data_IF_361456733816
#
_entry.id   IF_361456733816
#
_cell.length_a   1.000
_cell.length_b   1.000
_cell.length_c   1.000
_cell.angle_alpha   90.00
_cell.angle_beta   90.00
_cell.angle_gamma   90.00
#
_symmetry.space_group_name_H-M   'P 1'
#
loop_
_entity.id
_entity.type
_entity.pdbx_description
1 polymer ?
#
# COMPACT_ATOMS: atom_id res chain seq x y z
N UNK A 1 -2.62 2.66 15.32
CA UNK A 1 -2.77 3.73 14.05
C UNK A 1 -4.54 4.33 14.01
N UNK A 2 -5.35 3.95 14.88
CA UNK A 2 -6.48 4.21 14.87
C UNK A 2 -7.15 5.79 15.54
N UNK A 3 -6.23 6.01 16.62
CA UNK A 3 -6.20 6.77 17.62
C UNK A 3 -4.78 7.24 18.04
N UNK A 4 -4.74 8.72 18.58
CA UNK A 4 -3.61 9.76 18.68
C UNK A 4 -3.45 9.48 20.90
N UNK A 5 -2.04 9.72 20.77
CA UNK A 5 -1.84 9.52 22.39
C UNK A 5 -1.31 8.35 23.10
N UNK A 6 -0.84 7.09 22.35
CA UNK A 6 0.68 6.64 22.24
C UNK A 6 1.88 7.27 22.38
N UNK A 7 2.81 6.35 23.22
CA UNK A 7 3.91 7.24 23.34
C UNK A 7 4.97 7.29 22.00
N UNK A 8 4.49 7.21 20.96
CA UNK A 8 5.13 7.62 19.97
C UNK A 8 4.40 8.74 18.89
N UNK A 9 3.55 9.04 19.68
CA UNK A 9 2.44 9.60 18.73
C UNK A 9 3.44 11.54 19.16
N UNK A 10 3.22 12.15 18.25
CA UNK A 10 3.40 13.93 18.46
C UNK A 10 2.13 14.75 18.79
N UNK A 11 2.55 16.06 19.29
CA UNK A 11 1.39 16.72 18.77
C UNK A 11 0.70 17.21 17.47
N UNK A 12 1.57 16.94 16.81
CA UNK A 12 1.16 16.74 15.39
C UNK A 12 0.39 16.19 14.85
N UNK A 13 -0.30 14.77 15.54
CA UNK A 13 -1.27 13.27 15.33
C UNK A 13 -2.52 14.19 15.17
N UNK A 14 -3.59 13.82 14.34
CA UNK A 14 -4.72 13.86 14.07
C UNK A 14 -5.38 12.44 13.43
N UNK A 15 -6.69 12.36 13.70
CA UNK A 15 -7.59 11.86 13.36
C UNK A 15 -8.98 12.42 12.04
N UNK A 16 -9.02 11.67 11.08
CA UNK A 16 -9.45 12.59 10.31
C UNK A 16 -11.05 11.53 10.79
N UNK A 17 -11.75 12.80 10.52
CA UNK A 17 -13.50 12.51 11.07
C UNK A 17 -13.83 12.31 12.04
N UNK A 18 -12.77 12.37 13.39
CA UNK A 18 -12.87 12.45 14.73
C UNK A 18 -12.75 13.86 15.20
N UNK A 19 -11.64 13.97 14.77
CA UNK A 19 -11.37 15.27 15.64
C UNK A 19 -12.48 16.17 14.71
N UNK A 20 -13.50 16.35 14.85
CA UNK A 20 -14.75 16.81 14.27
C UNK A 20 -14.61 18.47 15.20
N UNK A 21 -13.68 19.25 15.59
CA UNK A 21 -14.28 20.93 15.99
C UNK A 21 -13.01 21.44 15.83
N UNK A 22 -12.30 21.63 14.05
CA UNK A 22 -11.68 22.39 14.15
C UNK A 22 -12.39 24.20 14.75
N UNK A 23 -12.06 24.29 15.55
CA UNK A 23 -13.07 25.86 15.56
C UNK A 23 -11.84 26.76 14.98
N UNK A 24 -12.82 27.81 14.34
CA UNK A 24 -11.89 29.06 13.91
C UNK A 24 -11.94 30.09 14.76
N UNK A 25 -11.63 30.78 15.61
CA UNK A 25 -11.80 31.74 16.77
C UNK A 25 -10.99 32.98 16.17
N UNK A 26 -10.95 34.44 16.09
CA UNK A 26 -10.10 35.53 15.84
C UNK A 26 -8.89 35.10 14.44
N UNK A 27 -8.87 34.13 13.45
CA UNK A 27 -8.51 33.28 12.75
C UNK A 27 -7.31 32.80 12.99
N UNK A 28 -7.28 31.99 13.87
CA UNK A 28 -6.28 30.90 15.09
C UNK A 28 -7.70 29.90 15.02
N UNK A 29 -6.51 28.49 14.41
CA UNK A 29 -7.07 27.21 14.11
C UNK A 29 -7.18 26.76 15.78
N UNK A 30 -8.11 25.84 15.90
CA UNK A 30 -8.22 25.05 17.31
C UNK A 30 -8.68 23.78 17.20
N UNK A 31 -7.61 22.92 17.91
CA UNK A 31 -8.27 21.53 17.94
C UNK A 31 -8.60 21.18 19.31
N UNK A 32 -9.77 20.57 19.41
CA UNK A 32 -10.26 20.10 20.97
C UNK A 32 -10.71 18.66 20.71
N UNK A 33 -10.19 18.26 21.86
CA UNK A 33 -10.22 16.27 22.40
C UNK A 33 -11.63 16.32 22.71
N UNK A 34 -12.40 15.59 22.52
CA UNK A 34 -13.49 14.83 23.31
C UNK A 34 -13.10 14.73 24.48
N UNK A 35 -13.73 14.86 25.88
CA UNK A 35 -13.35 14.41 27.26
C UNK A 35 -13.48 12.78 27.07
N UNK A 36 -12.24 12.40 27.57
CA UNK A 36 -12.84 10.40 27.90
C UNK A 36 -13.39 10.28 29.22
N UNK A 37 -14.40 10.64 29.88
CA UNK A 37 -15.03 11.01 30.78
C UNK A 37 -16.43 12.00 31.29
N UNK A 38 -16.87 11.58 31.03
CA UNK A 38 -18.69 12.42 31.01
C UNK A 38 -18.79 13.67 32.03
N UNK A 39 -18.33 13.65 32.63
CA UNK A 39 -18.24 14.70 33.66
C UNK A 39 -17.23 15.73 33.70
N UNK A 40 -16.89 17.06 32.55
CA UNK A 40 -16.03 17.58 32.67
C UNK A 40 -16.30 18.75 31.17
N UNK A 41 -17.08 19.67 31.50
CA UNK A 41 -17.77 20.53 30.46
C UNK A 41 -16.22 21.64 29.46
N UNK A 42 -14.75 20.55 29.96
CA UNK A 42 -14.13 21.45 29.61
C UNK A 42 -13.53 21.19 27.95
N UNK A 43 -13.30 21.46 27.13
CA UNK A 43 -12.81 20.66 25.77
C UNK A 43 -11.20 21.37 25.97
N UNK A 44 -10.18 20.37 25.75
CA UNK A 44 -8.86 21.29 26.01
C UNK A 44 -8.98 21.52 24.53
N UNK A 45 -8.45 22.37 23.95
CA UNK A 45 -8.50 23.05 22.80
C UNK A 45 -7.21 23.52 23.23
N UNK A 46 -5.88 23.04 21.71
CA UNK A 46 -4.86 23.63 21.57
C UNK A 46 -4.71 24.49 20.04
N UNK A 47 -4.50 25.85 20.25
CA UNK A 47 -3.80 26.49 19.19
C UNK A 47 -2.38 25.78 17.98
N UNK A 48 -3.34 25.73 16.59
CA UNK A 48 -2.21 24.67 15.89
C UNK A 48 -2.35 25.37 14.68
N UNK A 49 -0.74 26.03 14.28
CA UNK A 49 -0.56 26.27 13.46
C UNK A 49 -0.57 25.47 12.48
N UNK A 50 -1.49 25.67 11.35
CA UNK A 50 -1.98 24.40 10.50
C UNK A 50 -1.53 23.96 9.70
N UNK A 51 -0.17 24.42 9.47
CA UNK A 51 0.56 23.31 8.02
C UNK A 51 1.26 22.08 8.29
N UNK A 52 1.76 22.41 9.17
CA UNK A 52 2.31 20.59 9.54
C UNK A 52 1.80 19.44 10.59
N UNK A 53 -0.26 19.13 10.03
CA UNK A 53 -0.59 17.91 10.68
C UNK A 53 -0.42 16.55 9.96
N UNK A 54 -0.21 15.50 10.57
CA UNK A 54 0.11 14.28 10.05
C UNK A 54 -1.21 13.17 10.97
N UNK A 55 -1.38 12.17 9.74
CA UNK A 55 -2.49 11.47 10.53
C UNK A 55 -1.66 10.30 11.27
N UNK A 56 -2.95 10.09 12.29
CA UNK A 56 -1.69 9.07 13.12
C UNK A 56 -1.75 7.40 12.84
N UNK A 57 -1.87 7.19 11.40
CA UNK A 57 -1.71 6.30 10.36
C UNK A 57 -0.41 6.29 10.11
N UNK A 58 0.19 7.76 9.40
CA UNK A 58 1.47 7.76 8.68
C UNK A 58 2.48 7.91 9.89
N UNK A 59 1.95 8.97 11.12
CA UNK A 59 2.98 8.53 12.33
C UNK A 59 3.21 7.55 13.03
N UNK A 60 2.67 6.11 12.45
CA UNK A 60 2.65 5.10 13.34
C UNK A 60 3.75 4.16 12.47
N UNK A 61 3.17 4.67 10.69
CA UNK A 61 4.10 4.12 9.58
C UNK A 61 5.89 4.48 9.79
N UNK A 62 5.78 6.11 9.87
CA UNK A 62 6.85 6.45 9.55
C UNK A 62 7.78 6.38 10.86
N UNK A 63 7.16 6.49 12.27
CA UNK A 63 7.88 6.55 14.26
C UNK A 63 7.83 5.88 14.48
N UNK A 64 7.29 4.33 14.67
CA UNK A 64 7.06 3.14 15.34
C UNK A 64 7.59 2.29 14.92
N UNK A 65 7.02 1.92 13.12
CA UNK A 65 7.41 1.20 12.25
C UNK A 65 8.78 1.17 11.52
N UNK A 66 9.20 2.07 10.80
CA UNK A 66 10.00 2.27 10.46
C UNK A 66 11.39 2.87 11.08
N UNK A 67 10.86 3.45 12.32
CA UNK A 67 12.08 4.03 12.80
C UNK A 67 12.77 5.22 12.22
N UNK A 68 12.25 6.21 11.38
CA UNK A 68 12.72 7.08 10.28
C UNK A 68 13.63 7.79 10.69
N UNK A 69 14.58 8.04 10.72
CA UNK A 69 15.40 8.99 11.09
C UNK A 69 15.65 9.92 10.68
N UNK A 70 16.46 11.37 10.44
CA UNK A 70 16.60 12.55 9.86
C UNK A 70 16.82 12.91 8.72
N UNK A 71 17.95 12.50 8.52
CA UNK A 71 18.68 12.56 7.58
C UNK A 71 19.48 11.50 6.99
N UNK A 72 19.90 11.48 5.95
CA UNK A 72 20.31 10.48 4.72
C UNK A 72 21.41 9.84 5.38
N UNK A 73 22.05 10.29 6.03
CA UNK A 73 23.34 10.03 6.51
C UNK A 73 23.60 9.48 7.49
N UNK A 74 21.84 9.31 8.38
CA UNK A 74 22.23 8.58 9.63
C UNK A 74 21.12 7.32 9.57
N UNK A 75 21.94 6.49 9.08
CA UNK A 75 21.30 4.79 9.11
C UNK A 75 20.54 4.42 10.37
N UNK A 76 20.92 4.86 11.62
CA UNK A 76 19.89 4.37 12.77
C UNK A 76 20.29 3.46 13.30
N UNK A 77 19.36 2.49 14.02
CA UNK A 77 19.91 1.62 14.26
C UNK A 77 18.54 0.32 13.73
N UNK A 78 18.51 -0.89 13.75
CA UNK A 78 17.95 -1.59 12.86
C UNK A 78 16.53 -2.15 13.78
N UNK A 79 15.41 -1.67 13.03
CA UNK A 79 14.38 -2.15 13.95
C UNK A 79 13.78 -3.44 14.03
N UNK A 80 13.70 -3.82 15.01
CA UNK A 80 13.60 -5.15 15.84
C UNK A 80 12.52 -5.86 15.25
N UNK A 81 11.08 -5.08 15.12
CA UNK A 81 10.10 -5.84 14.24
C UNK A 81 10.31 -5.97 12.64
N UNK A 82 10.70 -5.25 12.54
CA UNK A 82 10.71 -5.40 10.52
C UNK A 82 11.76 -6.38 10.40
N UNK A 83 12.87 -5.95 10.92
CA UNK A 83 14.16 -7.16 10.91
C UNK A 83 13.55 -8.83 11.39
N UNK A 84 13.23 -9.14 12.28
CA UNK A 84 12.67 -10.46 12.56
C UNK A 84 11.32 -10.92 11.32
N UNK A 85 10.07 -9.41 10.73
CA UNK A 85 9.57 -10.09 10.30
C UNK A 85 10.39 -10.60 8.97
N UNK A 86 11.76 -9.39 8.08
CA UNK A 86 12.56 -10.39 7.36
C UNK A 86 13.05 -11.22 7.18
N UNK A 87 13.81 -11.73 8.84
CA UNK A 87 14.28 -12.89 8.62
C UNK A 87 12.89 -13.80 8.42
N UNK A 88 11.75 -14.16 9.11
CA UNK A 88 11.02 -14.98 9.18
C UNK A 88 10.34 -14.94 7.43
N UNK A 89 10.25 -13.99 6.89
CA UNK A 89 10.36 -14.13 5.52
C UNK A 89 11.22 -15.17 4.47
N UNK A 90 12.76 -14.38 4.85
CA UNK A 90 13.62 -15.60 4.44
C UNK A 90 13.35 -16.95 4.79
N UNK A 91 13.48 -17.16 5.59
CA UNK A 91 13.14 -18.39 6.19
C UNK A 91 11.78 -19.19 5.47
N UNK A 92 10.64 -19.16 5.36
CA UNK A 92 9.31 -19.27 4.59
C UNK A 92 9.56 -19.29 3.06
N UNK A 93 10.64 -18.67 2.08
CA UNK A 93 10.63 -18.00 1.16
C UNK A 93 11.99 -19.84 0.78
N UNK A 94 13.03 -19.88 1.90
CA UNK A 94 13.90 -20.30 2.07
C UNK A 94 12.94 -22.12 2.03
N UNK A 95 12.42 -22.21 2.72
CA UNK A 95 11.50 -23.58 3.21
C UNK A 95 10.72 -23.66 1.38
N UNK A 96 9.79 -22.38 1.06
CA UNK A 96 9.11 -23.00 -0.28
C UNK A 96 10.19 -22.97 -1.55
N UNK A 97 11.10 -22.84 -1.58
CA UNK A 97 12.15 -23.05 -2.90
C UNK A 97 13.11 -24.70 -2.17
N UNK A 98 12.96 -24.86 -0.98
CA UNK A 98 13.87 -25.72 -1.15
C UNK A 98 14.13 -27.59 -1.26
N UNK A 99 13.17 -27.69 -1.97
CA UNK A 99 12.62 -28.88 -2.93
C UNK A 99 12.72 -28.46 -4.28
N UNK A 100 13.09 -27.06 -4.96
CA UNK A 100 13.21 -26.82 -6.09
C UNK A 100 11.73 -26.36 -6.72
N UNK A 101 11.81 -26.59 -8.22
CA UNK A 101 10.52 -26.25 -8.91
C UNK A 101 8.90 -26.72 -8.35
N UNK A 102 9.42 -28.05 -8.29
CA UNK A 102 8.18 -28.89 -8.03
C UNK A 102 7.55 -28.37 -6.63
N UNK A 103 8.65 -27.86 -5.68
CA UNK A 103 7.40 -27.57 -4.53
C UNK A 103 7.21 -26.06 -4.35
N UNK A 104 8.23 -24.93 -4.95
CA UNK A 104 7.10 -23.69 -5.32
C UNK A 104 6.52 -23.92 -5.96
N UNK A 105 6.07 -24.58 -7.26
CA UNK A 105 5.07 -24.43 -7.61
C UNK A 105 3.66 -25.42 -6.88
N UNK A 106 3.79 -25.88 -5.87
CA UNK A 106 2.57 -26.41 -5.22
C UNK A 106 2.42 -24.78 -4.05
N UNK A 107 2.84 -24.16 -3.87
CA UNK A 107 2.66 -23.12 -2.86
C UNK A 107 2.24 -21.97 -3.78
N UNK A 108 2.74 -21.71 -5.01
CA UNK A 108 2.29 -20.73 -5.88
C UNK A 108 0.63 -21.24 -6.33
N UNK A 109 0.41 -22.34 -5.73
CA UNK A 109 -0.84 -22.35 -5.78
C UNK A 109 -1.97 -21.68 -5.18
N UNK A 110 -1.59 -21.62 -3.82
CA UNK A 110 -2.16 -20.85 -3.01
C UNK A 110 -1.68 -19.25 -2.75
N UNK A 111 -0.26 -18.83 -3.16
CA UNK A 111 0.09 -17.84 -3.10
C UNK A 111 -0.67 -16.90 -4.65
N UNK A 112 -0.51 -17.46 -5.34
CA UNK A 112 -0.75 -16.86 -7.07
C UNK A 112 -2.92 -16.82 -6.42
N UNK A 113 -3.25 -17.52 -5.76
CA UNK A 113 -4.77 -17.57 -5.87
C UNK A 113 -5.64 -16.52 -4.71
N UNK A 114 -4.96 -16.79 -3.79
CA UNK A 114 -5.10 -15.87 -2.17
C UNK A 114 -5.33 -14.03 -2.51
N UNK A 115 -4.01 -13.55 -3.20
CA UNK A 115 -4.43 -12.26 -3.53
C UNK A 115 -5.95 -11.71 -4.12
N UNK A 116 -6.29 -12.80 -5.25
CA UNK A 116 -7.65 -12.51 -5.74
C UNK A 116 -8.42 -12.67 -4.86
N UNK A 117 -8.84 -13.89 -3.97
CA UNK A 117 -9.54 -13.65 -3.37
C UNK A 117 -9.93 -12.16 -2.47
N UNK A 118 -8.72 -11.74 -1.83
CA UNK A 118 -8.48 -10.95 -0.82
C UNK A 118 -8.92 -9.24 -2.13
N UNK A 119 -8.71 -8.79 -3.06
CA UNK A 119 -9.17 -8.38 -3.96
C UNK A 119 -10.73 -8.16 -4.19
N UNK A 120 -10.58 -9.35 -3.96
CA UNK A 120 -12.10 -9.90 -4.24
C UNK A 120 -13.06 -8.79 -3.04
N UNK A 121 -12.32 -9.12 -2.04
CA UNK A 121 -13.46 -8.74 -0.99
C UNK A 121 -13.02 -7.29 -0.42
N UNK A 122 -11.87 -6.39 -1.20
CA UNK A 122 -11.31 -5.08 -0.80
C UNK A 122 -11.87 -4.96 -2.01
N UNK A 123 -12.65 -4.58 -2.81
CA UNK A 123 -13.45 -4.56 -3.67
C UNK A 123 -15.00 -4.21 -3.71
N UNK A 124 -15.35 -5.84 -3.14
CA UNK A 124 -16.95 -5.37 -2.44
C UNK A 124 -17.02 -4.42 -1.48
N UNK A 125 -15.79 -4.51 -0.58
CA UNK A 125 -16.05 -3.49 0.57
C UNK A 125 -16.02 -2.09 0.30
N UNK A 126 -15.00 -2.14 -0.55
CA UNK A 126 -14.58 -0.16 -1.10
C UNK A 126 -16.27 0.22 -2.24
N UNK A 127 -16.60 -0.83 -2.86
CA UNK A 127 -17.54 -0.51 -3.57
C UNK A 127 -19.33 -0.13 -2.30
N UNK A 128 -19.07 -0.70 -1.10
CA UNK A 128 -19.84 -0.58 -0.47
C UNK A 128 -20.01 0.80 0.29
N UNK A 129 -18.56 1.54 0.49
CA UNK A 129 -18.26 2.78 0.94
C UNK A 129 -19.13 3.62 0.40
N UNK A 130 -19.49 5.07 1.16
CA UNK A 130 -20.08 6.06 0.76
C UNK A 130 -19.23 6.79 -0.10
N UNK A 131 -19.44 7.16 -1.58
CA UNK A 131 -18.24 8.37 -2.26
C UNK A 131 -17.44 7.37 -2.97
N UNK A 132 -17.87 5.84 -3.00
CA UNK A 132 -16.96 5.02 -3.77
C UNK A 132 -17.34 5.61 -5.38
N UNK A 133 -18.30 5.57 -5.93
CA UNK A 133 -18.86 6.60 -6.90
C UNK A 133 -17.58 7.54 -7.76
N UNK A 134 -17.69 8.20 -6.76
CA UNK A 134 -16.69 9.62 -6.98
C UNK A 134 -15.04 9.10 -7.03
N UNK A 135 -14.71 7.73 -6.62
CA UNK A 135 -13.20 6.97 -6.72
C UNK A 135 -13.37 6.84 -7.94
N UNK A 136 -14.34 5.61 -8.23
CA UNK A 136 -14.32 5.15 -9.65
C UNK A 136 -14.27 5.86 -10.73
N UNK A 137 -15.09 7.18 -10.41
CA UNK A 137 -15.03 8.04 -11.51
C UNK A 137 -13.52 8.67 -12.25
N UNK A 138 -13.18 8.72 -10.66
CA UNK A 138 -11.78 9.65 -11.35
C UNK A 138 -10.72 8.75 -11.52
N UNK A 139 -10.69 7.15 -10.81
CA UNK A 139 -10.15 5.63 -11.51
C UNK A 139 -10.22 5.92 -13.33
N UNK A 140 -11.59 5.38 -13.64
CA UNK A 140 -11.78 5.40 -15.11
C UNK A 140 -11.63 6.32 -16.16
N UNK A 141 -12.18 7.81 -15.77
CA UNK A 141 -12.24 9.44 -16.62
C UNK A 141 -11.11 9.15 -17.07
N UNK A 142 -10.86 9.19 -18.32
CA UNK A 142 -9.64 9.71 -19.09
C UNK A 142 -9.08 10.90 -18.38
N UNK A 143 -7.81 11.29 -18.86
CA UNK A 143 -7.23 12.79 -19.14
C UNK A 143 -6.40 12.69 -20.19
N UNK A 144 -7.23 12.99 -21.57
CA UNK A 144 -6.72 13.23 -22.68
C UNK A 144 -5.43 13.90 -23.06
N UNK A 145 -5.38 15.02 -22.16
CA UNK A 145 -4.11 16.37 -22.02
C UNK A 145 -2.78 15.46 -21.31
N UNK A 146 -2.95 14.52 -20.64
CA UNK A 146 -1.69 13.70 -20.11
C UNK A 146 -1.56 12.25 -21.19
N UNK A 147 -2.04 11.73 -21.30
CA UNK A 147 -2.16 10.72 -22.62
C UNK A 147 -1.37 11.19 -23.54
N UNK A 148 -1.42 12.63 -24.34
CA UNK A 148 -0.40 13.18 -24.92
C UNK A 148 1.02 13.46 -24.94
N UNK A 149 1.52 13.27 -23.55
CA UNK A 149 2.89 14.09 -22.97
C UNK A 149 3.50 12.83 -23.02
N UNK A 150 4.85 12.95 -23.37
CA UNK A 150 5.84 11.70 -23.40
C UNK A 150 6.08 10.84 -21.81
N UNK A 151 5.91 12.21 -21.15
CA UNK A 151 5.90 11.24 -19.51
C UNK A 151 4.96 9.86 -19.30
N UNK A 152 3.74 10.11 -19.55
CA UNK A 152 2.87 9.16 -19.53
C UNK A 152 3.05 7.95 -20.40
N UNK A 153 3.57 8.39 -21.17
CA UNK A 153 4.31 7.25 -22.16
C UNK A 153 5.50 6.21 -21.54
N UNK A 154 6.74 7.40 -21.29
CA UNK A 154 7.56 6.46 -20.46
C UNK A 154 6.94 5.76 -19.13
N UNK A 155 6.30 6.22 -18.30
CA UNK A 155 5.56 6.17 -17.18
C UNK A 155 4.70 4.35 -17.18
N UNK A 156 4.19 4.77 -18.30
CA UNK A 156 3.46 3.33 -19.02
C UNK A 156 4.14 1.88 -19.06
N UNK A 157 5.26 2.36 -19.91
CA UNK A 157 6.47 1.49 -20.99
C UNK A 157 6.70 1.11 -19.43
N UNK A 158 7.52 1.76 -18.56
CA UNK A 158 8.20 1.52 -17.14
C UNK A 158 7.77 0.46 -16.54
N UNK A 159 6.15 0.85 -15.86
CA UNK A 159 5.35 0.27 -15.54
C UNK A 159 5.27 -1.65 -15.72
N UNK A 160 4.85 -1.60 -17.35
CA UNK A 160 5.00 -2.96 -17.44
C UNK A 160 6.08 -3.44 -17.77
N UNK A 161 7.38 -3.07 -18.02
CA UNK A 161 8.39 -3.36 -17.59
C UNK A 161 8.57 -3.70 -16.36
N UNK A 162 8.40 -3.13 -15.54
CA UNK A 162 8.66 -3.89 -14.23
C UNK A 162 7.44 -4.63 -13.64
N UNK A 163 6.60 -5.10 -14.10
CA UNK A 163 5.07 -5.53 -13.50
C UNK A 163 5.29 -6.99 -14.24
N UNK A 164 5.80 -7.19 -15.41
CA UNK A 164 6.53 -8.19 -16.23
C UNK A 164 7.67 -9.15 -15.60
N UNK A 165 8.48 -8.38 -15.41
CA UNK A 165 9.98 -8.00 -14.87
C UNK A 165 10.85 -8.95 -15.79
N UNK A 166 10.44 -8.17 -16.91
CA UNK A 166 11.40 -8.65 -17.98
C UNK A 166 12.64 -8.50 -17.55
N UNK A 167 13.58 -9.83 -18.23
CA UNK A 167 15.38 -9.79 -18.38
C UNK A 167 15.70 -9.63 -16.69
N UNK A 168 14.70 -10.10 -16.04
CA UNK A 168 15.50 -10.42 -14.63
C UNK A 168 15.75 -11.91 -14.53
N UNK A 169 15.77 -12.91 -15.28
CA UNK A 169 16.38 -14.03 -15.06
C UNK A 169 15.23 -15.31 -14.84
N UNK A 170 14.42 -14.79 -14.06
CA UNK A 170 13.24 -15.81 -13.13
C UNK A 170 12.14 -16.28 -14.21
N UNK A 171 11.74 -15.31 -15.42
CA UNK A 171 10.87 -16.16 -16.49
C UNK A 171 12.11 -17.40 -16.91
N UNK A 172 13.41 -17.35 -17.47
CA UNK A 172 14.12 -17.90 -17.97
C UNK A 172 14.26 -19.28 -17.82
N UNK A 173 14.55 -18.76 -15.86
CA UNK A 173 14.58 -20.26 -15.18
C UNK A 173 13.37 -20.84 -14.97
N UNK A 174 12.17 -20.49 -15.05
CA UNK A 174 10.80 -21.18 -14.96
C UNK A 174 10.88 -21.93 -16.60
N UNK A 175 11.40 -21.04 -17.84
CA UNK A 175 11.04 -21.57 -18.77
C UNK A 175 11.85 -22.39 -19.08
N UNK A 176 13.34 -22.90 -18.63
CA UNK A 176 13.60 -24.14 -18.47
C UNK A 176 13.75 -25.38 -17.89
N UNK A 177 12.60 -25.09 -17.27
CA UNK A 177 11.90 -26.27 -16.23
C UNK A 177 10.42 -26.87 -17.15
N UNK A 178 9.89 -26.41 -18.71
CA UNK A 178 8.74 -26.19 -19.38
C UNK A 178 9.49 -27.71 -20.37
N UNK A 179 8.26 -28.19 -20.51
CA UNK A 179 8.31 -29.53 -22.02
C UNK A 179 8.73 -28.68 -23.13
N UNK A 180 9.85 -29.40 -24.09
CA UNK A 180 10.60 -28.90 -24.88
C UNK A 180 9.27 -28.97 -26.20
N UNK A 181 8.21 -29.55 -26.24
CA UNK A 181 6.55 -29.17 -27.49
C UNK A 181 5.91 -28.49 -26.76
N UNK A 182 5.78 -27.28 -25.76
CA UNK A 182 5.31 -26.61 -25.08
C UNK A 182 4.83 -25.36 -25.87
N UNK A 183 3.46 -24.97 -25.94
CA UNK A 183 3.00 -24.01 -27.10
C UNK A 183 3.48 -22.35 -26.28
N UNK A 184 4.61 -22.27 -25.84
CA UNK A 184 5.07 -20.84 -25.40
C UNK A 184 4.39 -19.57 -25.86
N UNK A 185 4.05 -19.76 -26.98
CA UNK A 185 2.83 -18.32 -27.44
C UNK A 185 1.91 -18.07 -26.87
N UNK A 186 0.82 -19.47 -26.62
CA UNK A 186 -0.26 -19.25 -26.17
C UNK A 186 -0.46 -19.17 -24.08
N UNK A 187 0.79 -19.22 -23.45
CA UNK A 187 1.44 -19.44 -22.48
C UNK A 187 1.83 -17.86 -22.00
N UNK A 188 2.86 -17.30 -22.98
CA UNK A 188 3.46 -15.69 -22.91
C UNK A 188 1.69 -15.07 -22.72
N UNK A 189 1.10 -14.72 -24.16
CA UNK A 189 -0.52 -14.43 -23.99
C UNK A 189 -1.09 -14.36 -22.91
N UNK A 190 -1.45 -15.51 -22.15
CA UNK A 190 -2.23 -15.57 -21.06
C UNK A 190 -1.36 -14.89 -19.68
N UNK A 191 -0.34 -15.20 -19.72
CA UNK A 191 0.45 -14.54 -18.35
C UNK A 191 0.70 -12.56 -18.49
N UNK A 192 0.83 -12.31 -19.93
CA UNK A 192 0.54 -11.10 -20.21
C UNK A 192 -0.61 -10.39 -20.23
N UNK A 193 -1.86 -10.77 -20.91
CA UNK A 193 -3.36 -10.71 -20.70
C UNK A 193 -3.63 -10.86 -18.99
N UNK A 194 -3.25 -11.34 -18.01
CA UNK A 194 -3.55 -11.84 -16.60
C UNK A 194 -2.73 -10.59 -15.59
N UNK A 195 -1.69 -10.29 -16.15
CA UNK A 195 -0.92 -9.20 -15.68
C UNK A 195 -1.39 -7.97 -16.02
N UNK A 196 -1.66 -7.58 -17.00
CA UNK A 196 -2.85 -6.43 -17.02
C UNK A 196 -3.88 -6.37 -16.64
N UNK A 197 -4.59 -7.28 -16.83
CA UNK A 197 -6.26 -7.17 -16.16
C UNK A 197 -5.84 -7.15 -14.80
N UNK A 198 -5.36 -8.09 -14.18
CA UNK A 198 -5.52 -8.15 -12.31
C UNK A 198 -4.71 -6.47 -12.35
N UNK A 199 -3.94 -6.06 -12.83
CA UNK A 199 -3.28 -4.08 -12.19
C UNK A 199 -5.11 -3.67 -12.71
N UNK A 200 -5.64 -3.73 -13.72
CA UNK A 200 -6.96 -2.88 -14.12
C UNK A 200 -8.20 -3.05 -12.51
N UNK A 201 -7.91 -4.66 -12.57
CA UNK A 201 -9.05 -5.14 -11.30
C UNK A 201 -8.26 -4.77 -9.65
N UNK A 202 -6.97 -4.29 -9.70
CA UNK A 202 -6.92 -4.32 -8.58
C UNK A 202 -6.84 -2.64 -8.08
N UNK A 203 -6.64 -1.80 -9.55
CA UNK A 203 -7.45 -0.27 -9.34
C UNK A 203 -8.91 -0.21 -8.83
N UNK A 204 -9.91 -0.62 -9.00
CA UNK A 204 -10.96 -0.91 -8.48
C UNK A 204 -10.81 -0.70 -7.11
N UNK A 205 -10.26 -1.81 -6.31
CA UNK A 205 -10.03 -2.40 -4.88
C UNK A 205 -9.84 -1.33 -3.92
N UNK A 206 -8.86 -0.30 -4.37
CA UNK A 206 -7.91 0.90 -4.13
C UNK A 206 -8.58 2.44 -4.29
#
# INVERSE_FOLDING_TARGET
>A
WKKCGYSWNDERCFIPGADSALFIANGIKYNCTEPQYQNFTQYACTSINGTDRVTASEQFFYKLLLGKSNSFEDFGTPQLYPALALLSAWIIVGLCIIRGVKSSGKVAYFTAIFPYIVLLILIIQSSLLKGAVEGIKFYVIPRWDLVAKFETWQAAASQVFFSLGLSFGSLMAYSSSNKFKNNFFRQMCIVVSCDCLTGVFAGFGV
#
